data_IF_006799013103
#
_entry.id   IF_006799013103
#
_cell.length_a   1.000
_cell.length_b   1.000
_cell.length_c   1.000
_cell.angle_alpha   90.00
_cell.angle_beta   90.00
_cell.angle_gamma   90.00
#
_symmetry.space_group_name_H-M   'P 1'
#
loop_
_entity.id
_entity.type
_entity.pdbx_description
1 polymer ?
#
# COMPACT_ATOMS: atom_id res chain seq x y z
N UNK A 1 -24.70 17.47 -0.77
CA UNK A 1 -24.30 16.47 -1.34
C UNK A 1 -22.92 16.37 -1.13
N UNK A 2 -23.34 15.15 -0.14
CA UNK A 2 -21.66 14.60 0.62
C UNK A 2 -21.09 14.37 -0.40
N UNK A 3 -20.26 14.39 -1.17
CA UNK A 3 -18.84 14.06 -1.90
C UNK A 3 -18.67 12.54 -1.44
N UNK A 4 -18.80 11.59 -1.50
CA UNK A 4 -18.33 10.31 -1.00
C UNK A 4 -16.55 10.20 -1.39
N UNK A 5 -16.05 10.45 -0.60
CA UNK A 5 -14.64 10.43 -0.82
C UNK A 5 -14.47 9.17 -1.20
N UNK A 6 -13.78 8.59 -1.96
CA UNK A 6 -13.44 7.44 -2.70
C UNK A 6 -12.70 6.87 -1.95
N UNK A 7 -13.23 5.84 -0.99
CA UNK A 7 -11.84 5.25 -0.22
C UNK A 7 -10.77 4.47 -1.17
N UNK A 8 -10.11 3.94 -0.24
CA UNK A 8 -9.18 2.90 -0.68
C UNK A 8 -9.78 1.26 -1.20
N UNK A 9 -9.55 0.70 -1.97
CA UNK A 9 -10.19 -0.26 -2.18
C UNK A 9 -9.11 -1.77 -2.25
N UNK A 10 -9.42 -2.40 -1.81
CA UNK A 10 -8.31 -3.95 -0.95
C UNK A 10 -8.60 -5.14 -2.17
N UNK A 11 -7.80 -5.64 -2.65
CA UNK A 11 -7.98 -6.93 -3.33
C UNK A 11 -8.35 -8.31 -2.26
N UNK A 12 -8.62 -9.06 -2.96
CA UNK A 12 -9.00 -10.92 -2.25
C UNK A 12 -7.72 -10.67 -2.34
N UNK A 13 -7.34 -12.01 -1.21
CA UNK A 13 -5.78 -12.31 -0.81
C UNK A 13 -5.88 -13.22 -1.94
N UNK A 14 -4.42 -13.69 -2.44
CA UNK A 14 -4.13 -14.82 -2.78
C UNK A 14 -2.60 -15.17 -2.71
N UNK A 15 -1.90 -16.27 -2.87
CA UNK A 15 -1.12 -17.06 -2.09
C UNK A 15 -0.01 -17.86 -2.93
N UNK A 16 1.49 -18.40 -2.51
CA UNK A 16 1.83 -19.13 -2.98
C UNK A 16 2.33 -20.27 -1.68
N UNK A 17 3.47 -21.11 -1.86
CA UNK A 17 3.60 -21.81 -0.93
C UNK A 17 4.39 -20.94 0.26
N UNK A 18 5.09 -20.08 0.53
CA UNK A 18 5.41 -19.15 1.61
C UNK A 18 4.70 -17.67 1.89
N UNK A 19 3.62 -16.94 0.95
CA UNK A 19 3.27 -15.81 1.24
C UNK A 19 1.91 -15.69 0.76
N UNK A 20 1.24 -14.73 1.53
CA UNK A 20 -0.09 -14.12 1.07
C UNK A 20 0.43 -12.55 0.02
N UNK A 21 -0.33 -12.31 -0.32
CA UNK A 21 -0.56 -11.32 -1.47
C UNK A 21 -1.78 -10.26 -1.05
N UNK A 22 -1.65 -9.04 -1.85
CA UNK A 22 -2.90 -8.74 -2.15
C UNK A 22 -2.40 -7.13 -2.40
N UNK A 23 -3.10 -6.65 -3.26
CA UNK A 23 -3.16 -4.97 -3.72
C UNK A 23 -4.16 -4.38 -3.19
N UNK A 24 -3.98 -2.79 -3.13
CA UNK A 24 -4.59 -1.30 -2.16
C UNK A 24 -4.31 -0.80 -4.01
N UNK A 25 -6.18 -0.45 -4.00
CA UNK A 25 -5.91 0.68 -5.22
C UNK A 25 -6.57 1.96 -4.47
N UNK A 26 -5.45 2.33 -4.11
CA UNK A 26 -5.45 4.07 -4.03
C UNK A 26 -6.50 5.22 -4.78
N UNK A 27 -7.60 5.84 -3.55
CA UNK A 27 -7.83 6.60 -4.50
C UNK A 27 -7.23 7.67 -4.61
N UNK A 28 -7.68 9.02 -5.60
CA UNK A 28 -6.97 9.84 -5.63
C UNK A 28 -6.42 11.04 -4.85
N UNK A 29 -7.18 11.28 -3.67
CA UNK A 29 -6.36 11.90 -2.29
C UNK A 29 -5.35 11.19 -1.87
N UNK A 30 -5.24 10.07 -1.22
CA UNK A 30 -4.63 8.77 -0.57
C UNK A 30 -3.17 8.76 -2.04
N UNK A 31 -3.72 8.91 -3.19
CA UNK A 31 -2.96 8.50 -4.49
C UNK A 31 -1.82 10.07 -4.20
N UNK A 32 -2.19 10.92 -3.42
CA UNK A 32 -1.84 12.30 -3.58
C UNK A 32 -0.69 12.29 -1.96
N UNK A 33 -0.46 11.88 -1.35
CA UNK A 33 -0.34 11.53 -0.09
C UNK A 33 1.24 10.36 -0.18
N UNK A 34 0.53 9.83 -1.22
CA UNK A 34 1.72 8.48 -1.58
C UNK A 34 2.78 8.78 -2.28
N UNK A 35 2.36 10.12 -2.98
CA UNK A 35 3.33 10.77 -4.64
C UNK A 35 4.62 11.37 -3.73
N UNK A 36 3.86 12.57 -3.17
CA UNK A 36 4.77 13.20 -1.73
C UNK A 36 5.28 12.32 -0.81
N UNK A 37 4.77 11.36 -0.25
CA UNK A 37 5.98 10.39 0.89
C UNK A 37 7.16 10.02 -0.23
N UNK A 38 6.64 9.56 -1.41
CA UNK A 38 7.64 9.04 -1.99
C UNK A 38 8.75 10.14 -2.86
N UNK A 39 8.47 10.82 -2.79
CA UNK A 39 8.94 12.31 -3.85
C UNK A 39 9.70 12.74 -2.25
N UNK A 40 9.62 13.32 -1.00
CA UNK A 40 10.21 13.31 0.04
C UNK A 40 11.57 11.96 0.71
N UNK A 41 10.76 10.99 0.45
CA UNK A 41 11.97 9.40 0.89
C UNK A 41 12.95 9.99 -0.36
N UNK A 42 13.02 10.24 -1.72
CA UNK A 42 13.63 10.38 -2.69
C UNK A 42 14.57 10.87 -2.25
N UNK A 43 14.27 12.32 -1.83
CA UNK A 43 15.00 13.58 -1.94
C UNK A 43 15.76 13.57 -0.41
N UNK A 44 15.77 12.53 0.32
CA UNK A 44 16.28 12.25 2.03
C UNK A 44 17.44 10.98 1.31
N UNK A 45 17.24 10.28 0.24
CA UNK A 45 18.25 8.94 -0.33
C UNK A 45 17.01 8.17 0.17
N UNK A 46 16.33 7.45 0.73
CA UNK A 46 15.79 6.38 1.24
C UNK A 46 15.09 5.66 0.10
N UNK A 47 15.13 4.52 0.73
CA UNK A 47 13.77 3.77 -0.11
C UNK A 47 12.90 3.93 -0.46
N UNK A 48 11.78 3.79 -1.47
CA UNK A 48 10.59 4.32 -2.07
C UNK A 48 9.55 2.55 -1.47
N UNK A 49 9.87 1.77 -0.47
CA UNK A 49 8.78 1.45 -0.22
C UNK A 49 8.27 1.99 1.12
N UNK A 50 7.00 1.66 1.42
CA UNK A 50 6.60 2.12 2.74
C UNK A 50 6.55 1.34 3.66
N UNK A 51 7.17 1.55 4.95
CA UNK A 51 7.10 0.40 5.79
C UNK A 51 5.39 0.66 6.87
N UNK A 52 5.40 -0.38 7.95
CA UNK A 52 4.22 -0.30 8.17
C UNK A 52 3.64 1.03 8.81
N UNK A 53 4.71 1.50 9.37
CA UNK A 53 4.30 2.86 10.19
C UNK A 53 3.82 3.97 8.73
N UNK A 54 4.60 3.69 8.25
CA UNK A 54 4.21 5.16 6.68
C UNK A 54 2.91 4.50 6.24
N UNK A 55 2.72 3.18 5.91
CA UNK A 55 1.58 3.35 5.33
C UNK A 55 -0.03 3.34 5.98
N UNK A 56 0.47 3.07 7.58
CA UNK A 56 -0.94 3.17 8.65
C UNK A 56 -1.41 4.79 8.77
N UNK A 57 0.15 5.58 9.01
CA UNK A 57 -0.04 6.63 9.43
C UNK A 57 -0.20 7.80 9.01
N UNK A 58 0.46 7.28 7.52
CA UNK A 58 0.68 8.72 6.66
C UNK A 58 -0.39 8.85 5.37
N UNK A 59 -0.89 7.42 4.84
CA UNK A 59 -1.60 7.04 3.85
C UNK A 59 -2.71 6.68 4.74
N UNK A 60 -3.27 6.27 5.90
CA UNK A 60 -4.56 5.84 6.40
C UNK A 60 -5.48 4.26 6.45
N UNK A 61 -4.14 4.01 5.44
CA UNK A 61 -4.71 2.69 4.60
C UNK A 61 -4.70 1.53 6.03
N UNK A 62 -6.17 0.84 5.95
CA UNK A 62 -6.14 -0.55 7.18
C UNK A 62 -6.39 -1.89 6.85
N UNK A 63 -5.16 -2.66 7.29
CA UNK A 63 -5.48 -3.66 7.18
C UNK A 63 -4.60 -4.37 8.22
N UNK A 64 -4.62 -6.05 8.21
CA UNK A 64 -4.74 -6.63 9.05
C UNK A 64 -2.99 -6.27 9.84
N UNK A 65 -2.31 -7.13 11.11
CA UNK A 65 -0.86 -6.93 10.67
C UNK A 65 0.24 -7.92 9.63
N UNK A 66 1.34 -7.16 9.99
CA UNK A 66 2.18 -7.96 9.25
C UNK A 66 2.44 -8.01 7.66
N UNK A 67 1.64 -6.92 7.12
CA UNK A 67 1.81 -6.83 5.92
C UNK A 67 3.03 -5.75 5.34
N UNK A 68 3.92 -6.17 4.15
CA UNK A 68 5.11 -5.22 4.16
C UNK A 68 4.75 -4.78 2.56
N UNK A 69 4.66 -3.70 2.17
CA UNK A 69 4.57 -2.85 0.97
C UNK A 69 5.92 -3.66 0.65
N UNK A 70 5.75 -4.05 -0.76
CA UNK A 70 7.06 -4.76 -1.93
C UNK A 70 6.86 -4.46 -2.86
N UNK A 71 6.25 -3.10 -3.28
CA UNK A 71 6.39 -2.24 -4.58
C UNK A 71 4.94 -1.83 -5.21
N UNK A 72 5.20 -1.53 -6.07
CA UNK A 72 3.86 -0.56 -7.07
C UNK A 72 3.89 -1.50 -8.52
N UNK A 73 2.81 -1.61 -9.06
CA UNK A 73 2.30 -2.24 -10.07
C UNK A 73 2.52 -0.68 -11.31
N UNK A 74 4.36 -1.11 -11.79
CA UNK A 74 4.22 0.04 -12.74
C UNK A 74 3.29 0.82 -13.98
N UNK A 75 2.30 -0.19 -14.66
CA UNK A 75 1.51 -0.08 -15.68
C UNK A 75 -0.02 1.18 -15.04
N UNK A 76 0.03 0.70 -13.09
CA UNK A 76 -0.89 2.04 -13.00
C UNK A 76 -0.58 1.72 -11.07
N UNK A 77 0.53 3.11 -11.40
CA UNK A 77 0.83 3.43 -10.20
C UNK A 77 0.56 4.03 -8.98
N UNK A 78 -1.38 3.89 -9.21
CA UNK A 78 -2.42 3.71 -7.96
C UNK A 78 -2.46 2.56 -7.23
N UNK A 79 -1.93 1.50 -7.84
CA UNK A 79 -2.28 0.00 -6.80
C UNK A 79 -0.52 -0.32 -6.61
N UNK A 80 -0.79 -0.29 -4.95
CA UNK A 80 0.23 -0.61 -4.03
C UNK A 80 0.34 -2.55 -3.74
N UNK A 81 1.42 -2.93 -3.89
CA UNK A 81 1.77 -4.20 -3.76
C UNK A 81 2.16 -4.77 -2.22
N UNK A 82 1.48 -5.55 -1.31
CA UNK A 82 1.65 -5.92 -0.12
C UNK A 82 1.56 -7.55 -0.08
N UNK A 83 2.76 -7.67 0.31
CA UNK A 83 2.81 -9.58 1.19
C UNK A 83 2.77 -9.65 1.92
N UNK A 84 3.09 -10.80 2.94
CA UNK A 84 3.34 -11.53 4.41
C UNK A 84 3.11 -12.87 4.26
N UNK A 85 4.17 -13.12 5.27
CA UNK A 85 3.96 -14.45 5.41
C UNK A 85 2.85 -15.49 5.55
N UNK A 86 3.03 -16.61 5.23
CA UNK A 86 1.83 -17.41 5.83
C UNK A 86 2.03 -17.98 6.89
N UNK A 87 0.43 -17.86 8.01
CA UNK A 87 0.83 -18.22 9.47
C UNK A 87 0.34 -19.53 9.88
N UNK A 88 -0.63 -20.68 8.30
CA UNK A 88 -0.88 -21.69 8.18
C UNK A 88 0.23 -22.15 7.59
N UNK A 89 0.68 -23.34 8.51
CA UNK A 89 1.10 -24.30 8.52
C UNK A 89 0.75 -25.63 8.09
#
# INVERSE_FOLDING_TARGET
MATHLAKPSYSERYRDDTHEFRHVILDKETKKIYDECIREKRKNGEDELLTEKEWREVLHLTQSSGWRHYGIYKPEPHILLFKRPRTDK
#
